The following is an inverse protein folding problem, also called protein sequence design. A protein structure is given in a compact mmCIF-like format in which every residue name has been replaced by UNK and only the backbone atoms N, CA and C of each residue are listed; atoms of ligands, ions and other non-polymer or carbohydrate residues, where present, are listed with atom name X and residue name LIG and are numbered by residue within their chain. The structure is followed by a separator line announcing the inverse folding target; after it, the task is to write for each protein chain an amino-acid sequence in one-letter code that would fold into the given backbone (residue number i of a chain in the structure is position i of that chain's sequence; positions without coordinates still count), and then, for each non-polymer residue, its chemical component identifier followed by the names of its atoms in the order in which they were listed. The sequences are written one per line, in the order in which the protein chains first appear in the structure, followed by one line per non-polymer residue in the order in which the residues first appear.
data_IF_507254275909
#
_entry.id   IF_507254275909
#
_cell.length_a   1.000
_cell.length_b   1.000
_cell.length_c   1.000
_cell.angle_alpha   90.00
_cell.angle_beta   90.00
_cell.angle_gamma   90.00
#
_symmetry.space_group_name_H-M   'P 1'
#
loop_
_entity.id
_entity.type
_entity.pdbx_description
1 polymer ?
#
# COMPACT_ATOMS: atom_id res chain seq x y z
N UNK A 1 -16.43 -3.42 13.74
CA UNK A 1 -16.55 -4.79 13.12
C UNK A 1 -14.85 -5.31 13.17
N UNK A 2 -15.28 -6.84 13.74
CA UNK A 2 -14.31 -7.72 14.00
C UNK A 2 -13.03 -8.24 12.92
N UNK A 3 -11.46 -8.07 13.22
CA UNK A 3 -11.22 -8.65 11.90
C UNK A 3 -11.35 -9.91 11.12
N UNK A 4 -12.51 -10.44 11.49
CA UNK A 4 -13.01 -11.80 10.95
C UNK A 4 -14.11 -11.17 9.67
N UNK A 5 -15.18 -10.16 10.48
CA UNK A 5 -16.18 -9.40 9.21
C UNK A 5 -15.33 -8.88 8.49
N UNK A 6 -14.04 -8.00 8.49
CA UNK A 6 -13.41 -7.41 7.71
C UNK A 6 -13.20 -7.95 6.64
N UNK A 7 -12.56 -9.33 6.55
CA UNK A 7 -12.31 -10.45 5.97
C UNK A 7 -13.38 -10.93 5.60
N UNK A 8 -14.92 -11.31 5.65
CA UNK A 8 -15.84 -11.70 4.93
C UNK A 8 -16.41 -10.63 3.82
N UNK A 9 -16.20 -8.94 4.42
CA UNK A 9 -16.07 -8.56 3.77
C UNK A 9 -15.62 -7.86 2.83
N UNK A 10 -13.89 -7.54 2.97
CA UNK A 10 -13.45 -7.40 1.37
C UNK A 10 -13.50 -8.79 0.52
N UNK A 11 -13.85 -10.11 0.86
CA UNK A 11 -14.14 -11.46 0.05
C UNK A 11 -15.13 -11.18 -1.14
N UNK A 12 -16.03 -10.33 -0.59
CA UNK A 12 -17.00 -10.04 -1.20
C UNK A 12 -17.46 -8.78 -1.97
N UNK A 13 -15.90 -8.19 -2.56
CA UNK A 13 -15.96 -7.34 -2.96
C UNK A 13 -15.95 -6.30 -2.99
N UNK A 14 -16.47 -5.94 -1.32
CA UNK A 14 -16.77 -4.87 -0.81
C UNK A 14 -15.56 -3.75 -0.37
N UNK A 15 -15.62 -2.59 -0.90
CA UNK A 15 -14.76 -1.94 -0.85
C UNK A 15 -15.14 -0.91 0.57
N UNK A 16 -14.00 0.22 0.94
CA UNK A 16 -14.24 1.55 1.73
C UNK A 16 -15.21 2.36 1.22
N UNK A 17 -16.00 3.03 1.45
CA UNK A 17 -16.81 4.48 0.88
C UNK A 17 -15.56 5.58 0.94
N UNK A 18 -15.46 6.60 -0.09
CA UNK A 18 -14.79 7.74 -1.04
C UNK A 18 -14.69 8.35 0.75
N UNK A 19 -13.27 9.04 1.39
CA UNK A 19 -13.63 9.65 2.35
C UNK A 19 -14.00 10.93 2.22
N UNK A 20 -13.81 11.72 3.05
CA UNK A 20 -14.64 13.48 2.58
C UNK A 20 -13.55 13.96 2.33
N UNK A 21 -13.28 14.77 1.36
CA UNK A 21 -12.48 15.70 0.92
C UNK A 21 -11.26 14.84 0.48
N UNK A 22 -11.26 13.93 0.05
CA UNK A 22 -10.43 13.16 -0.91
C UNK A 22 -10.94 13.24 -2.25
N UNK A 23 -9.83 13.68 -3.32
CA UNK A 23 -10.56 13.86 -4.16
C UNK A 23 -10.80 12.24 -5.12
N UNK A 24 -11.74 12.83 -6.31
CA UNK A 24 -12.07 11.12 -6.93
C UNK A 24 -11.01 10.63 -7.81
N UNK A 25 -9.83 11.45 -8.41
CA UNK A 25 -8.73 10.12 -8.90
C UNK A 25 -8.15 9.96 -7.86
N UNK A 26 -7.83 10.20 -6.47
CA UNK A 26 -7.17 9.42 -5.55
C UNK A 26 -7.71 8.37 -4.88
N UNK A 27 -9.48 8.19 -5.11
CA UNK A 27 -10.11 7.10 -4.76
C UNK A 27 -10.00 6.54 -6.05
N UNK A 28 -9.76 7.04 -7.09
CA UNK A 28 -10.28 5.64 -7.82
C UNK A 28 -8.61 4.80 -8.15
N UNK A 29 -7.51 5.43 -7.56
CA UNK A 29 -5.91 4.86 -8.11
C UNK A 29 -5.96 3.64 -6.36
N UNK A 30 -7.18 4.61 -4.95
CA UNK A 30 -6.84 3.55 -4.03
C UNK A 30 -8.09 2.44 -4.26
N UNK A 31 -9.28 2.19 -5.33
CA UNK A 31 -9.68 1.06 -5.90
C UNK A 31 -8.84 0.49 -6.85
N UNK A 32 -7.87 0.69 -7.46
CA UNK A 32 -6.83 -0.28 -8.44
C UNK A 32 -6.15 -0.88 -7.02
N UNK A 33 -5.71 -0.44 -5.90
CA UNK A 33 -5.23 -1.09 -5.28
C UNK A 33 -5.70 -2.06 -4.75
N UNK A 34 -7.07 -1.78 -4.52
CA UNK A 34 -8.01 -2.77 -3.07
C UNK A 34 -8.53 -3.80 -4.61
N UNK A 35 -8.10 -4.11 -5.90
CA UNK A 35 -8.56 -5.14 -7.06
C UNK A 35 -8.49 -6.26 -6.34
N UNK A 36 -9.30 -7.62 -5.79
CA UNK A 36 -9.51 -8.85 -6.11
C UNK A 36 -8.98 -9.37 -6.62
N UNK A 37 -8.14 -9.20 -7.60
CA UNK A 37 -7.79 -10.25 -8.30
C UNK A 37 -5.58 -9.18 -7.85
N UNK A 38 -4.49 -10.30 -7.62
CA UNK A 38 -3.72 -9.06 -7.16
C UNK A 38 -2.41 -8.98 -8.67
N UNK A 39 -3.22 -9.53 -9.82
CA UNK A 39 -2.34 -8.81 -11.02
C UNK A 39 -2.63 -7.71 -11.38
N UNK A 40 -3.91 -7.63 -11.15
CA UNK A 40 -4.71 -6.51 -11.50
C UNK A 40 -4.56 -4.81 -10.37
N UNK A 41 -3.60 -5.09 -9.87
CA UNK A 41 -2.96 -4.31 -9.09
C UNK A 41 -2.02 -3.54 -9.44
N UNK A 42 -2.03 -1.65 -8.92
CA UNK A 42 -0.89 -1.25 -9.56
C UNK A 42 0.37 -1.45 -9.11
N UNK A 43 1.74 -1.30 -9.88
CA UNK A 43 2.47 -1.51 -9.22
C UNK A 43 3.17 0.06 -8.54
N UNK A 44 4.10 -0.45 -7.63
CA UNK A 44 4.22 1.02 -6.58
C UNK A 44 4.72 1.90 -7.05
N UNK A 45 5.61 1.65 -8.72
CA UNK A 45 5.99 2.98 -9.38
C UNK A 45 4.48 3.61 -10.30
N UNK A 46 3.96 2.99 -10.77
CA UNK A 46 2.36 3.36 -11.13
C UNK A 46 1.59 4.61 -10.04
N UNK A 47 1.52 3.95 -8.85
CA UNK A 47 1.35 4.71 -7.69
C UNK A 47 1.69 5.65 -7.52
N UNK A 48 2.89 5.73 -7.67
CA UNK A 48 3.73 7.21 -7.26
C UNK A 48 3.76 7.76 -8.25
N UNK A 49 3.68 7.78 -9.60
CA UNK A 49 3.44 8.82 -10.52
C UNK A 49 2.05 8.90 -10.53
N UNK A 50 0.79 8.33 -10.12
CA UNK A 50 -0.41 8.87 -9.65
C UNK A 50 -0.67 9.85 -8.49
N UNK A 51 0.11 9.35 -7.44
CA UNK A 51 0.43 10.40 -6.37
C UNK A 51 1.28 12.07 -6.58
N UNK A 52 1.87 11.99 -7.56
CA UNK A 52 2.52 13.30 -7.76
C UNK A 52 2.31 14.22 -7.65
N UNK A 53 0.80 14.22 -8.49
CA UNK A 53 0.05 15.36 -8.79
C UNK A 53 -0.46 15.74 -7.26
N UNK A 54 -0.81 15.16 -6.42
CA UNK A 54 -1.77 15.32 -5.09
C UNK A 54 -0.20 15.79 -4.23
N UNK A 55 0.94 15.34 -4.23
CA UNK A 55 1.57 15.38 -3.37
C UNK A 55 3.18 15.69 -4.02
N UNK A 56 3.55 16.84 -4.49
CA UNK A 56 4.76 17.02 -5.51
C UNK A 56 6.02 16.57 -4.63
N UNK A 57 5.88 16.78 -3.16
CA UNK A 57 7.27 16.88 -2.38
C UNK A 57 6.77 15.03 -2.08
N UNK A 58 6.46 13.94 -2.84
CA UNK A 58 6.42 12.58 -2.69
C UNK A 58 7.63 11.94 -2.82
N UNK A 59 8.67 12.53 -3.54
CA UNK A 59 9.85 11.92 -4.22
C UNK A 59 10.97 12.23 -3.17
N UNK A 60 10.21 13.35 -2.09
CA UNK A 60 11.45 13.54 -0.58
C UNK A 60 11.46 12.60 0.34
N UNK A 61 10.11 11.78 0.47
CA UNK A 61 9.97 10.91 1.42
C UNK A 61 9.84 9.70 0.71
N UNK A 62 9.76 9.29 -0.30
CA UNK A 62 10.33 8.06 -0.47
C UNK A 62 11.84 8.15 -1.05
N UNK A 63 12.44 8.57 -0.25
CA UNK A 63 13.82 7.68 -0.20
C UNK A 63 13.40 6.78 0.42
N UNK A 64 12.41 5.79 0.33
CA UNK A 64 12.60 4.47 0.64
C UNK A 64 13.47 3.52 0.04
N UNK A 65 14.71 3.60 1.33
CA UNK A 65 15.94 2.84 1.72
C UNK A 65 15.44 1.20 1.84
N UNK A 66 15.32 1.10 0.16
CA UNK A 66 15.51 -0.21 -0.28
C UNK A 66 16.91 -0.53 0.21
N UNK A 67 17.06 -1.24 1.20
CA UNK A 67 18.55 -1.71 1.83
C UNK A 67 18.04 -3.02 1.69
N UNK A 68 18.04 -3.69 0.64
CA UNK A 68 17.95 -5.20 0.11
C UNK A 68 20.08 -5.32 0.53
N UNK A 69 20.29 -6.46 1.13
CA UNK A 69 21.23 -6.83 0.75
C UNK A 69 22.83 -5.84 1.36
N UNK A 70 23.09 -5.74 2.79
CA UNK A 70 24.74 -6.06 3.10
C UNK A 70 24.80 -7.36 3.54
N UNK A 71 25.46 -8.00 3.48
CA UNK A 71 26.33 -9.50 4.47
C UNK A 71 26.12 -9.15 6.10
N UNK A 72 25.12 -8.86 7.14
CA UNK A 72 25.23 -9.24 8.01
C UNK A 72 24.35 -9.74 8.95
N UNK A 73 23.69 -10.87 8.15
CA UNK A 73 23.21 -11.53 8.59
C UNK A 73 23.88 -13.02 9.36
N UNK A 74 24.40 -12.26 11.07
CA UNK A 74 24.71 -13.21 11.92
C UNK A 74 24.56 -11.88 13.11
N UNK A 75 24.39 -12.33 14.60
CA UNK A 75 24.47 -11.29 15.78
C UNK A 75 23.41 -10.98 16.14
N UNK A 76 22.32 -11.19 16.13
CA UNK A 76 20.88 -10.50 16.80
C UNK A 76 19.75 -10.97 16.46
N UNK A 77 19.75 -12.67 16.54
CA UNK A 77 18.47 -13.24 16.38
C UNK A 77 18.97 -14.58 17.12
N UNK A 78 19.61 -14.69 18.45
CA UNK A 78 19.96 -15.83 19.41
C UNK A 78 19.39 -14.81 20.79
N UNK A 79 18.88 -14.09 20.86
CA UNK A 79 18.47 -13.57 22.48
C UNK A 79 16.96 -13.63 22.64
N UNK A 80 16.48 -14.30 21.92
CA UNK A 80 15.25 -14.62 22.07
C UNK A 80 14.89 -16.09 21.61
N UNK A 81 14.85 -17.14 22.60
CA UNK A 81 14.14 -18.64 22.63
C UNK A 81 15.12 -19.51 21.71
#
# INVERSE_FOLDING_TARGET
MSNEEVIKYVRTDNVLRRPQGTPQEIYDLMLDCWAINPTDRPKAIEISNGLERWTPDLSAQIEVKCRGAGPSLRQGWMDFN
#
